data_IF_560554542610
#
_entry.id   IF_560554542610
#
_cell.length_a   1.000
_cell.length_b   1.000
_cell.length_c   1.000
_cell.angle_alpha   90.00
_cell.angle_beta   90.00
_cell.angle_gamma   90.00
#
_symmetry.space_group_name_H-M   'P 1'
#
loop_
_entity.id
_entity.type
_entity.pdbx_description
1 polymer ?
#
# COMPACT_ATOMS: atom_id res chain seq x y z
N UNK A 1 -11.10 40.91 24.81
CA UNK A 1 -10.25 40.76 23.18
C UNK A 1 -8.96 39.76 23.28
N UNK A 2 -8.84 38.14 23.07
CA UNK A 2 -8.21 37.50 22.40
C UNK A 2 -7.20 38.07 21.54
N UNK A 3 -5.82 38.10 21.46
CA UNK A 3 -5.23 38.25 20.45
C UNK A 3 -4.46 36.71 20.04
N UNK A 4 -4.71 36.21 18.70
CA UNK A 4 -4.27 35.43 18.11
C UNK A 4 -2.81 35.92 17.64
N UNK A 5 -1.93 35.01 18.18
CA UNK A 5 -0.46 34.73 17.37
C UNK A 5 -0.60 34.09 16.10
N UNK A 6 -0.35 34.41 15.39
CA UNK A 6 -0.18 33.56 14.23
C UNK A 6 1.50 32.64 13.68
N UNK A 7 0.81 31.38 13.72
CA UNK A 7 2.41 30.08 13.85
C UNK A 7 2.60 30.13 12.76
N UNK A 8 3.71 30.83 12.33
CA UNK A 8 4.81 30.99 10.51
C UNK A 8 5.21 29.66 10.83
N UNK A 9 4.57 28.45 9.87
CA UNK A 9 5.20 27.36 9.78
C UNK A 9 6.32 27.52 8.45
N UNK A 10 7.97 27.59 9.15
CA UNK A 10 8.74 27.60 7.66
C UNK A 10 8.86 26.21 7.26
N UNK A 11 8.41 26.12 6.14
CA UNK A 11 8.90 25.09 5.23
C UNK A 11 10.29 25.62 4.89
N UNK A 12 11.31 24.85 5.56
CA UNK A 12 12.54 24.92 4.55
C UNK A 12 12.55 24.04 3.47
N UNK A 13 12.72 24.55 1.98
CA UNK A 13 12.58 24.06 0.82
C UNK A 13 14.22 24.08 0.87
N UNK A 14 15.00 22.83 0.42
CA UNK A 14 16.42 23.36 -0.05
C UNK A 14 16.23 23.59 -1.99
N UNK A 15 16.31 24.15 -1.96
CA UNK A 15 16.46 25.02 -3.34
C UNK A 15 17.75 24.53 -3.78
N UNK A 16 18.34 24.14 -4.49
CA UNK A 16 18.97 22.90 -5.65
C UNK A 16 19.14 24.00 -6.69
N UNK A 17 19.75 24.82 -7.36
CA UNK A 17 20.12 25.52 -7.85
C UNK A 17 20.32 24.58 -9.32
N UNK A 18 19.63 24.78 -10.23
CA UNK A 18 19.98 24.53 -11.38
C UNK A 18 21.28 25.55 -11.99
N UNK A 19 22.10 25.35 -12.46
CA UNK A 19 23.07 26.14 -13.31
C UNK A 19 23.91 25.15 -14.24
N UNK A 20 23.62 25.14 -15.74
CA UNK A 20 24.28 25.23 -16.95
C UNK A 20 25.58 24.19 -16.80
N UNK A 21 24.90 23.41 -18.35
CA UNK A 21 26.03 22.70 -19.28
C UNK A 21 26.71 23.32 -19.34
N UNK A 22 28.20 22.52 -19.58
CA UNK A 22 29.50 23.04 -20.63
C UNK A 22 29.90 21.49 -21.31
N UNK A 23 30.01 21.17 -22.09
CA UNK A 23 30.37 20.18 -23.04
C UNK A 23 31.82 20.55 -23.19
N UNK A 24 32.58 19.52 -22.33
CA UNK A 24 34.23 19.13 -23.05
C UNK A 24 34.05 17.38 -22.31
N UNK A 25 34.91 17.10 -23.38
CA UNK A 25 34.74 15.08 -23.24
C UNK A 25 36.63 14.48 -22.31
N UNK A 26 36.26 13.73 -21.65
CA UNK A 26 36.69 12.36 -21.22
C UNK A 26 38.40 12.54 -21.74
N UNK A 27 39.39 11.99 -20.56
CA UNK A 27 39.49 10.43 -20.71
C UNK A 27 39.29 9.68 -19.58
N UNK A 28 38.67 8.29 -19.34
CA UNK A 28 38.39 7.27 -18.88
C UNK A 28 39.18 7.25 -17.03
N UNK A 29 38.32 8.38 -16.36
CA UNK A 29 38.58 7.19 -14.69
C UNK A 29 37.57 6.57 -14.59
N UNK A 30 38.03 4.92 -14.41
CA UNK A 30 37.25 4.06 -14.09
C UNK A 30 36.64 3.98 -12.75
N UNK A 31 36.45 4.90 -12.32
CA UNK A 31 35.56 4.81 -10.73
C UNK A 31 34.53 3.33 -11.04
N UNK A 32 35.55 2.42 -10.65
CA UNK A 32 35.11 0.60 -10.15
C UNK A 32 33.89 1.78 -9.26
N UNK A 33 32.75 1.70 -9.07
CA UNK A 33 32.33 1.65 -8.31
C UNK A 33 32.25 0.06 -8.00
N UNK A 34 33.05 -0.10 -6.72
CA UNK A 34 33.17 -0.98 -5.80
C UNK A 34 31.81 -1.08 -5.07
N UNK A 35 31.03 -1.80 -5.51
CA UNK A 35 30.19 -2.43 -4.93
C UNK A 35 30.25 -2.57 -3.22
N UNK A 36 30.36 -2.06 -2.63
CA UNK A 36 30.61 -2.46 -0.89
C UNK A 36 29.39 -2.96 -1.11
N UNK A 37 29.42 -4.61 -0.65
CA UNK A 37 28.10 -5.38 -0.50
C UNK A 37 27.58 -4.38 0.64
N UNK A 38 26.57 -3.90 0.82
CA UNK A 38 25.97 -3.90 2.05
C UNK A 38 25.93 -4.72 3.40
N UNK A 39 26.42 -4.16 4.03
CA UNK A 39 26.62 -5.46 4.73
C UNK A 39 25.98 -5.49 6.36
N UNK A 40 24.81 -6.85 5.93
CA UNK A 40 23.48 -6.82 6.82
C UNK A 40 23.72 -7.20 7.95
N UNK A 41 23.35 -6.29 8.88
CA UNK A 41 23.62 -5.48 10.88
C UNK A 41 23.07 -7.04 11.60
N UNK A 42 22.01 -7.49 10.82
CA UNK A 42 21.31 -8.82 11.41
C UNK A 42 22.25 -9.40 12.16
N UNK A 43 22.06 -10.83 13.36
CA UNK A 43 23.12 -11.47 14.09
C UNK A 43 22.79 -13.16 13.18
N UNK A 44 23.47 -13.81 12.60
CA UNK A 44 23.29 -14.70 11.92
C UNK A 44 23.22 -15.90 13.20
N UNK A 45 23.61 -15.80 13.91
CA UNK A 45 23.44 -16.82 15.30
C UNK A 45 21.90 -16.45 15.94
N UNK A 46 21.54 -15.85 15.57
CA UNK A 46 20.42 -15.56 16.64
C UNK A 46 19.26 -16.47 15.98
N UNK A 47 18.61 -17.33 17.08
CA UNK A 47 17.49 -18.54 16.83
C UNK A 47 16.35 -18.12 17.26
N UNK A 48 15.35 -19.12 16.59
CA UNK A 48 13.79 -18.84 16.61
C UNK A 48 13.91 -19.73 18.39
N UNK A 49 12.97 -19.42 18.82
CA UNK A 49 12.78 -19.79 20.45
C UNK A 49 11.93 -20.81 20.71
N UNK A 50 11.39 -21.52 19.64
CA UNK A 50 10.84 -22.61 19.47
C UNK A 50 8.97 -22.59 20.10
N UNK A 51 8.80 -21.29 19.87
CA UNK A 51 7.38 -21.05 20.68
C UNK A 51 6.56 -20.70 19.49
N UNK A 52 5.55 -21.10 19.06
CA UNK A 52 4.47 -20.94 17.85
C UNK A 52 3.72 -20.07 18.59
N UNK A 53 3.24 -18.96 18.23
CA UNK A 53 2.52 -18.26 18.46
C UNK A 53 1.77 -17.21 17.10
N UNK A 54 0.37 -17.12 17.24
CA UNK A 54 -0.37 -16.05 16.25
C UNK A 54 -0.65 -15.00 16.99
N UNK A 55 -0.26 -13.92 16.66
CA UNK A 55 -0.54 -12.03 16.71
C UNK A 55 -1.43 -11.93 15.71
N UNK A 56 -2.13 -10.94 15.84
CA UNK A 56 -2.77 -9.79 15.12
C UNK A 56 -2.49 -8.40 15.33
N UNK A 57 -1.70 -7.75 14.57
CA UNK A 57 -1.30 -6.66 14.37
C UNK A 57 -1.09 -5.42 13.37
N UNK A 58 -0.92 -4.34 13.76
CA UNK A 58 -1.28 -3.50 13.10
C UNK A 58 -0.08 -2.46 12.43
N UNK A 59 0.44 -1.69 11.26
CA UNK A 59 1.21 -1.45 11.51
C UNK A 59 1.43 0.21 11.31
N UNK A 60 2.82 0.66 12.27
CA UNK A 60 2.54 2.02 12.67
C UNK A 60 3.65 2.88 11.85
N UNK A 61 3.04 3.88 10.74
CA UNK A 61 3.70 4.59 10.09
C UNK A 61 4.62 5.35 10.67
N UNK A 62 5.61 5.35 10.97
CA UNK A 62 6.71 5.89 11.37
C UNK A 62 7.41 7.42 10.71
N UNK A 63 8.54 8.24 10.91
CA UNK A 63 9.41 9.12 10.46
C UNK A 63 11.10 8.23 10.06
N UNK A 64 11.06 7.42 10.50
CA UNK A 64 12.45 6.27 10.83
C UNK A 64 11.74 4.32 10.13
N UNK A 65 13.04 4.24 9.98
CA UNK A 65 12.93 2.57 9.97
C UNK A 65 12.93 1.57 10.87
N UNK A 66 12.54 2.16 11.60
CA UNK A 66 12.13 1.86 13.35
C UNK A 66 11.25 0.32 13.02
N UNK A 67 11.28 -0.26 14.10
CA UNK A 67 9.96 -1.36 14.32
C UNK A 67 9.00 -1.05 14.45
N UNK A 68 7.65 -1.21 13.52
CA UNK A 68 6.67 -0.54 12.93
C UNK A 68 5.13 -1.33 12.98
N UNK A 69 5.27 -2.97 13.78
CA UNK A 69 4.24 -3.56 14.03
C UNK A 69 3.70 -3.44 15.40
N UNK A 70 2.58 -3.75 15.89
CA UNK A 70 2.21 -3.82 17.35
C UNK A 70 1.26 -4.18 17.55
N UNK A 71 0.99 -5.14 18.58
CA UNK A 71 -0.42 -5.70 18.82
C UNK A 71 -1.60 -4.73 19.38
N UNK A 72 -2.42 -5.25 19.38
CA UNK A 72 -3.57 -4.35 20.04
C UNK A 72 -3.40 -3.61 21.27
N UNK A 73 -3.74 -4.51 22.12
CA UNK A 73 -2.98 -4.59 23.63
C UNK A 73 -1.53 -3.38 23.87
N UNK A 74 -0.72 -4.03 23.30
CA UNK A 74 0.43 -2.80 23.08
C UNK A 74 0.45 -1.30 22.74
N UNK A 75 -0.45 -1.31 21.56
CA UNK A 75 -1.33 0.25 21.16
C UNK A 75 -2.24 0.62 22.21
N UNK A 76 -3.22 0.01 22.58
CA UNK A 76 -3.99 0.94 23.67
C UNK A 76 -2.91 1.02 24.71
N UNK A 77 -1.52 0.47 25.62
CA UNK A 77 -1.50 0.35 26.65
C UNK A 77 -0.29 1.32 26.45
N UNK A 78 0.50 2.03 25.23
CA UNK A 78 1.88 2.56 25.05
C UNK A 78 1.29 3.78 23.54
N UNK A 79 0.29 3.79 23.52
CA UNK A 79 -0.09 5.08 22.65
C UNK A 79 0.45 6.31 23.12
N UNK A 80 0.32 6.57 24.10
CA UNK A 80 0.47 8.02 24.99
C UNK A 80 2.24 8.20 24.93
N UNK A 81 2.74 6.83 25.12
CA UNK A 81 4.07 6.81 25.34
C UNK A 81 4.91 5.84 25.56
N UNK A 82 6.42 5.76 24.67
CA UNK A 82 6.95 4.77 24.53
C UNK A 82 5.78 3.52 23.71
N UNK A 83 5.54 4.00 22.48
CA UNK A 83 4.92 3.01 21.46
C UNK A 83 6.24 2.02 21.35
N UNK A 84 6.75 3.19 20.38
CA UNK A 84 8.14 2.39 19.83
C UNK A 84 8.81 1.58 20.44
N UNK A 85 8.95 1.75 21.84
CA UNK A 85 9.34 0.44 22.22
C UNK A 85 8.96 -0.81 22.72
N UNK A 86 7.72 -1.18 22.32
CA UNK A 86 7.00 -2.12 22.20
C UNK A 86 6.92 -2.52 20.79
N UNK A 87 7.15 -2.29 19.89
CA UNK A 87 7.09 -2.11 18.33
C UNK A 87 7.70 -3.36 18.09
N UNK A 88 7.22 -3.83 17.16
CA UNK A 88 8.44 -5.24 16.49
C UNK A 88 8.70 -5.61 15.48
N UNK A 89 9.89 -5.74 14.43
CA UNK A 89 10.15 -6.23 13.21
C UNK A 89 9.04 -7.55 13.21
N UNK A 90 8.87 -7.27 11.64
CA UNK A 90 8.25 -8.87 11.41
C UNK A 90 9.30 -9.41 10.13
N UNK A 91 9.43 -10.82 9.77
CA UNK A 91 10.19 -11.23 8.63
C UNK A 91 9.42 -12.34 8.11
N UNK A 92 9.45 -12.73 6.60
CA UNK A 92 8.14 -13.60 6.07
C UNK A 92 9.45 -14.27 6.53
N UNK A 93 9.18 -16.12 6.72
CA UNK A 93 9.93 -16.98 6.47
C UNK A 93 10.53 -17.98 5.38
N UNK A 94 9.42 -16.82 3.77
CA UNK A 94 9.81 -17.00 2.18
C UNK A 94 9.61 -15.96 2.12
N UNK A 95 9.73 -16.05 0.64
CA UNK A 95 9.60 -14.30 -0.62
C UNK A 95 7.97 -14.53 -0.32
N UNK A 96 7.53 -15.85 -0.54
CA UNK A 96 5.53 -15.96 -0.96
C UNK A 96 5.04 -15.50 0.05
N UNK A 97 5.69 -15.05 1.32
CA UNK A 97 4.55 -14.89 2.54
C UNK A 97 5.14 -13.02 2.33
N UNK A 98 5.87 -12.72 1.74
CA UNK A 98 6.01 -11.32 1.84
C UNK A 98 4.68 -10.55 1.87
N UNK A 99 4.58 -9.37 2.57
CA UNK A 99 3.33 -8.90 2.41
C UNK A 99 2.98 -8.05 1.33
N UNK A 100 1.48 -8.67 1.00
CA UNK A 100 1.04 -8.70 -0.30
C UNK A 100 1.02 -6.79 -0.88
N UNK A 101 1.21 -7.23 -2.17
CA UNK A 101 1.08 -5.53 -2.70
C UNK A 101 0.33 -4.60 -2.60
N UNK A 102 -1.26 -5.11 -1.97
CA UNK A 102 -2.41 -4.06 -1.49
C UNK A 102 -2.35 -4.03 -0.15
N UNK A 103 -1.61 -4.36 0.63
CA UNK A 103 -1.51 -4.38 1.76
C UNK A 103 -0.68 -2.13 2.00
N UNK A 104 -2.13 -1.89 3.07
CA UNK A 104 -2.53 -0.55 3.27
C UNK A 104 -2.59 -0.37 4.51
N UNK A 105 -1.21 0.47 5.63
CA UNK A 105 -1.56 0.32 6.87
C UNK A 105 -3.22 0.84 7.59
N UNK A 106 -3.10 1.57 6.76
CA UNK A 106 -4.80 2.59 6.84
C UNK A 106 -5.89 2.02 6.49
N UNK A 107 -5.89 0.47 5.95
CA UNK A 107 -6.99 0.10 5.26
C UNK A 107 -6.87 -1.29 6.04
N UNK A 108 -5.88 -1.94 6.43
CA UNK A 108 -5.56 -3.08 6.87
C UNK A 108 -4.90 -3.07 8.32
N UNK A 109 -4.99 -4.63 8.80
CA UNK A 109 -4.23 -5.10 9.67
C UNK A 109 -4.04 -6.52 9.46
N UNK A 110 -3.03 -7.29 9.96
CA UNK A 110 -2.45 -8.96 9.64
C UNK A 110 -2.76 -9.50 11.06
N UNK A 111 -3.29 -10.59 10.61
CA UNK A 111 -2.61 -12.28 11.72
C UNK A 111 -2.19 -12.88 11.00
N UNK A 112 -0.46 -13.33 12.04
CA UNK A 112 0.73 -13.61 11.55
C UNK A 112 0.91 -14.74 12.19
N UNK A 113 1.35 -15.93 11.92
CA UNK A 113 1.41 -17.39 13.01
C UNK A 113 2.97 -17.40 12.77
N UNK A 114 3.81 -17.75 13.44
CA UNK A 114 5.60 -17.37 13.63
C UNK A 114 5.82 -18.44 15.05
N UNK A 115 7.01 -17.17 15.33
CA UNK A 115 7.79 -17.55 16.03
C UNK A 115 9.22 -16.04 16.39
N UNK A 116 9.31 -15.65 17.72
CA UNK A 116 10.22 -14.98 18.01
C UNK A 116 11.56 -15.57 17.81
N UNK A 117 12.45 -14.62 17.60
CA UNK A 117 13.73 -14.71 17.69
C UNK A 117 14.47 -14.73 19.21
N UNK A 118 14.96 -15.01 19.63
CA UNK A 118 15.46 -15.54 21.14
C UNK A 118 16.50 -13.91 21.38
N UNK A 119 16.47 -13.14 20.79
CA UNK A 119 17.11 -11.73 21.66
C UNK A 119 16.65 -10.74 20.37
N UNK A 120 16.50 -9.59 20.98
CA UNK A 120 15.90 -8.25 20.21
C UNK A 120 17.41 -7.88 19.23
N UNK A 121 16.92 -7.99 17.81
CA UNK A 121 17.80 -7.88 16.84
C UNK A 121 17.21 -7.07 15.46
N UNK A 122 17.30 -7.16 14.70
CA UNK A 122 16.77 -7.10 13.09
C UNK A 122 16.39 -7.84 12.19
N UNK A 123 15.41 -7.75 11.10
CA UNK A 123 14.95 -8.76 10.26
C UNK A 123 16.82 -9.23 9.15
N UNK A 124 16.51 -10.43 8.78
CA UNK A 124 17.55 -10.91 8.09
C UNK A 124 17.67 -10.28 7.26
N UNK A 125 19.03 -10.06 6.69
CA UNK A 125 19.12 -8.69 5.56
C UNK A 125 18.76 -7.37 5.41
N UNK A 126 18.40 -7.02 6.52
CA UNK A 126 18.77 -5.78 6.87
C UNK A 126 19.90 -4.72 6.84
N UNK A 127 20.19 -3.78 5.91
CA UNK A 127 20.92 -3.13 5.55
C UNK A 127 21.58 -1.66 6.58
N UNK A 128 23.01 -1.61 6.56
CA UNK A 128 23.17 0.03 7.51
C UNK A 128 22.83 0.76 6.72
N UNK A 129 22.02 1.62 7.21
CA UNK A 129 21.25 2.77 6.87
C UNK A 129 22.10 3.97 7.30
N UNK A 130 22.02 5.42 6.76
CA UNK A 130 22.43 6.54 7.52
C UNK A 130 21.41 6.54 8.86
N UNK A 131 20.29 6.20 8.98
CA UNK A 131 19.67 6.39 9.89
C UNK A 131 20.37 5.30 11.24
N UNK A 132 20.74 5.78 12.69
CA UNK A 132 20.38 4.67 13.93
C UNK A 132 19.75 3.85 13.80
N UNK A 133 19.53 2.67 13.37
CA UNK A 133 18.39 1.55 13.81
C UNK A 133 18.38 1.38 15.56
N UNK A 134 17.63 1.23 15.90
CA UNK A 134 17.68 0.03 17.60
C UNK A 134 16.84 -1.14 17.05
N UNK A 135 17.49 -1.83 18.21
CA UNK A 135 17.12 -3.38 17.80
C UNK A 135 15.36 -3.73 18.81
N UNK A 136 14.94 -4.27 17.94
CA UNK A 136 13.49 -4.63 18.60
C UNK A 136 13.20 -5.91 18.37
N UNK A 137 12.01 -6.56 19.37
CA UNK A 137 11.67 -8.36 18.81
C UNK A 137 11.37 -8.16 17.36
N UNK A 138 11.74 -9.55 16.83
CA UNK A 138 11.76 -9.73 15.76
C UNK A 138 10.85 -11.39 15.86
N UNK A 139 9.79 -11.18 14.57
CA UNK A 139 8.53 -12.28 14.73
C UNK A 139 8.80 -12.71 13.22
N UNK A 140 9.28 -13.72 13.25
CA UNK A 140 9.23 -14.31 12.11
C UNK A 140 7.86 -15.33 11.62
N UNK A 141 7.44 -14.81 10.77
CA UNK A 141 6.01 -15.81 10.54
C UNK A 141 6.17 -16.37 9.64
N UNK A 142 5.33 -17.88 9.78
CA UNK A 142 5.33 -19.04 8.43
C UNK A 142 4.02 -18.99 7.80
N UNK A 143 2.82 -18.25 8.83
CA UNK A 143 1.35 -17.86 7.77
C UNK A 143 1.33 -16.27 8.38
N UNK A 144 0.75 -15.58 6.94
CA UNK A 144 -0.27 -14.29 7.47
C UNK A 144 -1.74 -14.32 6.42
N UNK A 145 -2.79 -13.34 7.39
CA UNK A 145 -3.71 -13.35 6.45
C UNK A 145 -3.79 -11.80 6.55
N UNK A 146 -4.49 -10.84 5.91
CA UNK A 146 -4.70 -9.90 5.79
C UNK A 146 -5.60 -9.65 5.60
N UNK A 147 -6.67 -8.58 6.70
CA UNK A 147 -7.95 -8.20 7.43
C UNK A 147 -7.93 -6.76 6.79
N UNK A 148 -9.37 -6.38 6.65
CA UNK A 148 -9.78 -5.15 6.41
C UNK A 148 -10.28 -4.40 7.46
N UNK A 149 -9.76 -3.59 8.12
CA UNK A 149 -9.81 -2.26 9.28
C UNK A 149 -11.58 -2.24 8.80
N UNK A 150 -12.11 -1.90 9.77
CA UNK A 150 -13.92 -1.54 10.05
C UNK A 150 -13.62 0.19 9.33
N UNK A 151 -13.65 0.69 8.26
CA UNK A 151 -13.41 2.14 8.17
C UNK A 151 -14.80 3.11 8.28
N UNK A 152 -15.05 3.44 9.10
CA UNK A 152 -16.29 4.35 9.62
C UNK A 152 -16.95 4.59 8.06
N UNK A 153 -17.81 4.56 7.37
CA UNK A 153 -19.02 4.96 6.70
C UNK A 153 -19.76 5.80 6.64
N UNK A 154 -19.69 7.27 6.48
CA UNK A 154 -20.63 8.11 6.38
C UNK A 154 -21.28 8.50 5.15
N UNK A 155 -22.36 7.85 5.15
CA UNK A 155 -23.24 8.28 3.83
C UNK A 155 -23.75 9.37 3.36
N UNK A 156 -22.72 10.31 4.18
CA UNK A 156 -22.86 11.94 3.83
C UNK A 156 -22.09 11.98 2.68
N UNK A 157 -20.72 11.65 2.62
CA UNK A 157 -19.64 11.60 2.27
C UNK A 157 -19.42 10.76 1.00
N UNK A 158 -21.02 10.02 0.83
CA UNK A 158 -20.71 9.37 -0.69
C UNK A 158 -20.87 10.27 -1.61
N UNK A 159 -19.87 10.12 -2.76
CA UNK A 159 -20.24 10.52 -4.33
C UNK A 159 -21.08 9.50 -5.24
N UNK A 160 -21.13 9.76 -6.10
CA UNK A 160 -21.73 9.21 -7.22
C UNK A 160 -21.18 9.19 -8.69
N UNK A 161 -20.07 8.15 -9.19
CA UNK A 161 -19.10 8.15 -10.62
C UNK A 161 -20.14 7.50 -11.69
N UNK A 162 -20.13 8.03 -12.54
CA UNK A 162 -20.62 7.30 -13.46
C UNK A 162 -19.71 7.05 -14.75
N UNK A 163 -19.35 6.02 -14.44
CA UNK A 163 -17.49 5.00 -14.65
C UNK A 163 -18.55 4.55 -16.51
N UNK A 164 -17.08 4.83 -16.98
CA UNK A 164 -16.89 3.72 -18.38
C UNK A 164 -15.66 2.62 -18.07
N UNK A 165 -15.62 1.03 -18.67
CA UNK A 165 -14.97 0.39 -18.78
C UNK A 165 -14.30 0.78 -19.81
N UNK A 166 -12.39 0.37 -19.69
CA UNK A 166 -11.63 0.22 -20.33
C UNK A 166 -11.22 -0.80 -20.67
N UNK A 167 -11.17 -1.09 -21.79
CA UNK A 167 -10.47 -2.55 -22.14
C UNK A 167 -8.64 -2.35 -22.59
N UNK A 168 -8.15 -2.81 -21.46
CA UNK A 168 -6.78 -2.71 -21.44
C UNK A 168 -5.81 -4.10 -21.37
N UNK A 169 -4.60 -4.22 -21.64
CA UNK A 169 -3.95 -5.31 -22.06
C UNK A 169 -3.06 -5.86 -20.07
N UNK A 170 -3.51 -4.56 -19.38
CA UNK A 170 -3.27 -4.99 -17.85
C UNK A 170 -3.95 -5.10 -16.89
N UNK A 171 -3.73 -5.77 -16.01
CA UNK A 171 -4.56 -5.55 -14.66
C UNK A 171 -4.41 -4.52 -14.17
N UNK A 172 -4.16 -3.20 -14.26
CA UNK A 172 -4.59 -1.50 -14.06
C UNK A 172 -5.71 -1.59 -13.84
N UNK A 173 -6.02 -0.62 -13.40
CA UNK A 173 -7.38 0.25 -12.83
C UNK A 173 -8.24 0.35 -14.24
N UNK A 174 -9.47 -0.44 -14.29
CA UNK A 174 -10.01 -0.23 -15.72
C UNK A 174 -11.35 0.73 -15.60
N UNK A 175 -11.84 1.38 -14.80
CA UNK A 175 -13.21 2.30 -14.84
C UNK A 175 -12.62 3.80 -14.76
N UNK A 176 -12.97 4.44 -15.86
CA UNK A 176 -12.69 5.64 -15.66
C UNK A 176 -14.19 6.78 -15.84
N UNK A 177 -14.02 8.27 -15.47
CA UNK A 177 -15.30 8.89 -15.25
C UNK A 177 -15.65 8.79 -17.26
N UNK A 178 -17.05 8.58 -17.32
CA UNK A 178 -17.99 8.76 -18.75
C UNK A 178 -17.61 10.50 -19.29
N UNK A 179 -17.04 11.34 -17.95
CA UNK A 179 -17.06 12.67 -18.78
C UNK A 179 -15.54 13.09 -19.34
N UNK A 180 -14.42 12.23 -19.04
CA UNK A 180 -13.06 12.14 -19.39
C UNK A 180 -13.53 12.32 -21.11
N UNK A 181 -12.78 13.97 -21.67
CA UNK A 181 -12.57 14.16 -22.45
C UNK A 181 -11.09 13.98 -22.87
N UNK A 182 -10.52 13.59 -24.47
CA UNK A 182 -9.37 13.38 -24.71
C UNK A 182 -8.16 14.50 -24.55
N UNK A 183 -8.70 15.90 -23.71
CA UNK A 183 -7.93 16.95 -23.51
C UNK A 183 -7.87 16.83 -22.16
N UNK A 184 -8.22 15.89 -21.27
CA UNK A 184 -8.71 15.91 -19.69
C UNK A 184 -7.35 14.78 -19.13
N UNK A 185 -6.67 14.81 -18.15
CA UNK A 185 -6.11 13.66 -17.60
C UNK A 185 -7.36 12.57 -17.28
N UNK A 186 -7.07 11.83 -17.76
CA UNK A 186 -8.41 11.08 -17.20
C UNK A 186 -7.34 9.94 -16.23
N UNK A 187 -8.52 10.48 -15.30
CA UNK A 187 -8.61 9.49 -13.96
C UNK A 187 -8.65 8.21 -13.65
N UNK A 188 -8.23 7.19 -13.83
CA UNK A 188 -8.74 5.42 -13.72
C UNK A 188 -8.82 5.24 -11.80
N UNK A 189 -9.88 4.30 -11.92
CA UNK A 189 -10.33 3.95 -10.43
C UNK A 189 -10.39 2.19 -10.53
N UNK A 190 -9.64 1.81 -9.59
CA UNK A 190 -10.23 0.72 -9.18
C UNK A 190 -11.66 0.76 -8.19
N UNK A 191 -12.28 -0.42 -8.68
CA UNK A 191 -13.63 -0.76 -8.01
C UNK A 191 -13.63 -1.92 -6.74
N UNK A 192 -14.06 -1.25 -5.52
CA UNK A 192 -14.08 -2.85 -4.69
C UNK A 192 -15.59 -2.47 -4.12
N UNK A 193 -16.31 -3.42 -4.30
CA UNK A 193 -17.68 -3.75 -3.35
C UNK A 193 -17.21 -3.64 -1.94
N UNK A 194 -18.39 -2.71 -1.33
CA UNK A 194 -18.48 -2.71 0.26
C UNK A 194 -18.70 -4.05 0.97
N UNK A 195 -19.41 -4.93 0.24
CA UNK A 195 -20.18 -6.19 1.10
C UNK A 195 -19.69 -7.23 0.11
N UNK A 196 -19.89 -8.25 0.09
CA UNK A 196 -19.50 -9.54 -0.54
C UNK A 196 -20.98 -10.02 -1.56
N UNK A 197 -22.17 -8.76 -0.75
CA UNK A 197 -23.62 -9.35 -1.39
C UNK A 197 -23.57 -7.98 -2.84
N UNK A 198 -22.72 -7.48 -3.09
CA UNK A 198 -22.82 -6.31 -4.11
C UNK A 198 -21.96 -7.67 -5.07
N UNK A 199 -22.74 -6.79 -6.78
CA UNK A 199 -21.77 -7.74 -7.54
C UNK A 199 -20.53 -7.10 -7.82
N UNK A 200 -19.30 -7.66 -7.56
CA UNK A 200 -17.98 -7.17 -8.46
C UNK A 200 -18.49 -6.22 -9.75
N UNK A 201 -17.75 -5.19 -9.92
CA UNK A 201 -18.13 -4.57 -11.16
C UNK A 201 -17.13 -5.24 -12.30
N UNK A 202 -15.59 -5.78 -11.76
CA UNK A 202 -15.34 -6.26 -12.89
C UNK A 202 -15.55 -7.48 -13.53
N UNK A 203 -16.49 -7.86 -12.82
CA UNK A 203 -17.16 -9.17 -13.39
C UNK A 203 -18.45 -8.81 -14.42
N UNK A 204 -18.77 -7.70 -14.69
CA UNK A 204 -19.78 -7.02 -15.96
C UNK A 204 -18.99 -7.13 -17.00
N UNK A 205 -17.62 -7.08 -17.26
CA UNK A 205 -16.92 -7.07 -18.33
C UNK A 205 -16.80 -8.79 -18.77
N UNK A 206 -17.42 -8.89 -20.25
CA UNK A 206 -17.71 -10.35 -20.70
C UNK A 206 -16.49 -10.88 -21.95
N UNK A 207 -15.63 -9.88 -22.10
CA UNK A 207 -14.73 -9.45 -23.24
C UNK A 207 -15.05 -8.89 -24.52
N UNK A 208 -16.49 -8.69 -24.55
CA UNK A 208 -16.72 -8.22 -25.31
C UNK A 208 -18.43 -6.75 -25.49
N UNK A 209 -18.86 -6.77 -24.48
CA UNK A 209 -19.82 -6.21 -24.00
C UNK A 209 -19.64 -4.44 -24.21
N UNK A 210 -18.87 -4.06 -25.31
CA UNK A 210 -18.61 -2.54 -24.84
C UNK A 210 -19.76 -1.82 -25.51
N UNK A 211 -20.04 -1.01 -25.16
CA UNK A 211 -19.64 -0.16 -24.29
C UNK A 211 -20.67 -0.30 -23.09
N UNK A 212 -19.64 -0.83 -22.04
CA UNK A 212 -20.23 -1.32 -20.86
C UNK A 212 -19.15 0.18 -19.72
N UNK A 213 -20.97 0.71 -18.90
CA UNK A 213 -20.86 2.06 -18.47
C UNK A 213 -22.38 1.46 -16.99
N UNK A 214 -21.48 2.12 -15.83
CA UNK A 214 -22.03 2.03 -14.54
C UNK A 214 -22.48 3.41 -14.00
N UNK A 215 -23.01 3.18 -13.15
CA UNK A 215 -22.99 4.50 -11.83
C UNK A 215 -22.92 3.74 -10.64
N UNK A 216 -21.99 3.94 -9.62
CA UNK A 216 -21.43 3.72 -8.43
C UNK A 216 -21.64 4.58 -7.34
N UNK A 217 -22.60 4.54 -6.53
CA UNK A 217 -22.26 5.27 -4.97
C UNK A 217 -21.14 4.62 -4.17
N UNK A 218 -20.43 5.63 -3.31
CA UNK A 218 -19.43 4.92 -2.61
C UNK A 218 -18.13 6.48 -2.06
N UNK A 219 -17.19 5.75 -1.85
CA UNK A 219 -16.18 6.55 -1.61
C UNK A 219 -14.50 6.20 -1.79
N UNK A 220 -14.09 7.43 -2.05
CA UNK A 220 -12.53 7.09 -2.19
C UNK A 220 -11.93 6.53 -1.08
N UNK A 221 -11.40 5.37 -1.01
CA UNK A 221 -10.62 5.04 0.45
C UNK A 221 -8.86 4.64 0.37
N UNK A 222 -8.59 4.86 -1.00
CA UNK A 222 -7.29 5.45 -1.36
C UNK A 222 -7.03 5.92 -2.55
N UNK A 223 -6.06 6.83 -2.57
CA UNK A 223 -5.97 7.69 -3.41
C UNK A 223 -4.81 7.34 -4.07
N UNK A 224 -3.93 6.35 -3.82
CA UNK A 224 -3.04 5.52 -4.59
C UNK A 224 -2.71 4.14 -3.79
N UNK A 225 -3.41 3.41 -4.37
CA UNK A 225 -3.37 2.11 -3.71
C UNK A 225 -3.65 1.56 -5.05
N UNK A 226 -4.33 -0.36 -4.13
CA UNK A 226 -5.08 -1.56 -4.84
C UNK A 226 -6.19 -1.56 -4.09
N UNK A 227 -7.26 -2.64 -4.64
CA UNK A 227 -7.98 -3.59 -4.32
C UNK A 227 -7.88 -4.22 -3.25
N UNK A 228 -8.34 -4.68 -2.22
CA UNK A 228 -8.06 -5.73 -1.52
C UNK A 228 -8.16 -7.03 -2.01
N UNK A 229 -6.81 -7.88 -1.84
CA UNK A 229 -7.07 -9.36 -2.47
C UNK A 229 -6.88 -8.80 -4.20
N UNK A 230 -6.16 -8.03 -4.39
CA UNK A 230 -5.73 -7.99 -5.59
C UNK A 230 -4.53 -8.65 -6.06
N UNK A 231 -4.21 -9.33 -6.92
CA UNK A 231 -3.06 -10.45 -7.82
C UNK A 231 -3.11 -10.18 -8.96
N UNK A 232 -1.74 -9.73 -9.58
CA UNK A 232 -1.98 -9.20 -10.74
C UNK A 232 -1.87 -10.32 -11.49
N UNK A 233 -2.06 -10.46 -12.64
CA UNK A 233 -1.63 -11.95 -13.31
C UNK A 233 -0.63 -11.26 -14.79
N UNK A 234 -0.63 -10.13 -15.27
CA UNK A 234 -0.46 -9.27 -16.32
C UNK A 234 -0.05 -7.50 -16.03
N UNK A 235 1.27 -7.36 -16.63
CA UNK A 235 2.45 -5.89 -16.42
C UNK A 235 2.44 -5.62 -15.47
N UNK A 236 2.61 -4.37 -15.22
CA UNK A 236 2.91 -3.69 -14.24
C UNK A 236 2.45 -2.93 -13.68
N UNK A 237 0.97 -2.89 -12.49
CA UNK A 237 0.09 -2.30 -12.48
C UNK A 237 0.18 -0.89 -12.00
N UNK A 238 -0.13 0.30 -11.62
CA UNK A 238 0.05 0.97 -10.74
C UNK A 238 -0.99 1.25 -10.02
N UNK A 239 -0.68 1.65 -8.85
CA UNK A 239 -1.08 2.11 -7.66
C UNK A 239 -1.90 3.10 -8.21
N UNK A 240 -3.53 3.40 -7.96
CA UNK A 240 -4.30 4.40 -8.47
C UNK A 240 -5.10 4.54 -7.66
N UNK A 241 -6.34 5.32 -7.85
CA UNK A 241 -7.66 5.30 -6.99
C UNK A 241 -8.25 4.21 -6.92
N UNK A 242 -8.70 3.68 -5.43
CA UNK A 242 -9.71 2.75 -4.86
C UNK A 242 -10.70 3.46 -4.82
N UNK A 243 -12.22 3.51 -5.00
CA UNK A 243 -13.34 3.66 -5.07
C UNK A 243 -14.03 2.67 -4.44
N UNK A 244 -14.46 2.79 -3.25
CA UNK A 244 -15.75 1.35 -2.81
C UNK A 244 -17.01 2.00 -2.93
N UNK A 245 -17.67 1.06 -3.18
CA UNK A 245 -18.96 1.26 -3.59
C UNK A 245 -19.94 0.10 -2.63
N UNK A 246 -20.80 1.14 -2.14
CA UNK A 246 -22.54 0.92 -1.35
C UNK A 246 -23.27 0.63 -2.46
N UNK A 247 -23.47 1.07 -3.51
CA UNK A 247 -24.30 0.46 -4.71
C UNK A 247 -23.90 0.89 -5.94
N UNK A 248 -24.22 -0.21 -6.88
CA UNK A 248 -24.34 0.06 -8.39
C UNK A 248 -25.26 -0.38 -8.97
N UNK A 249 -25.27 0.35 -10.29
CA UNK A 249 -26.21 0.41 -11.28
C UNK A 249 -25.87 0.24 -13.04
N UNK A 250 -25.74 -0.87 -13.41
CA UNK A 250 -25.67 -0.69 -14.71
C UNK A 250 -26.36 0.36 -15.73
N UNK A 251 -25.66 0.99 -16.28
CA UNK A 251 -26.43 2.02 -17.07
C UNK A 251 -26.33 1.77 -18.76
N UNK A 252 -25.18 0.99 -18.22
CA UNK A 252 -25.66 0.52 -20.33
C UNK A 252 -24.32 -0.75 -20.66
N UNK A 253 -24.91 -1.84 -21.31
CA UNK A 253 -24.06 -3.15 -21.19
C UNK A 253 -24.15 -2.94 -22.93
N UNK A 254 -22.83 -3.11 -23.60
CA UNK A 254 -23.14 -3.43 -24.75
C UNK A 254 -23.28 -4.60 -25.02
N UNK A 255 -23.86 -4.93 -26.87
CA UNK A 255 -24.47 -6.04 -27.36
C UNK A 255 -23.23 -6.89 -27.12
N UNK A 256 -23.63 -8.38 -26.87
CA UNK A 256 -22.54 -9.37 -26.63
C UNK A 256 -22.83 -10.10 -28.05
N UNK A 257 -21.09 -10.25 -28.91
CA UNK A 257 -21.69 -11.37 -30.33
C UNK A 257 -21.71 -12.60 -29.59
N UNK A 258 -22.79 -12.78 -29.23
CA UNK A 258 -23.08 -14.23 -28.97
C UNK A 258 -24.63 -14.82 -30.34
N UNK A 259 -24.05 -14.48 -31.55
CA UNK A 259 -25.22 -15.06 -32.51
C UNK A 259 -24.72 -15.10 -34.43
N UNK A 260 -23.57 -15.98 -34.44
CA UNK A 260 -24.23 -16.76 -35.11
C UNK A 260 -23.60 -18.27 -35.22
#
# INVERSE_FOLDING_TARGET
>A
MKKLLPIILLFTACTTNQNKLDKTAVPNDTLVRQSSEEKDISDPSNTLNGKIETLEMSYIVWGCACANWVTPDDFKNYEDDKLAEHCIFIEPANKDLELPMYFDPGRHFIKVTGQFYVRPDYPKGTTKGEEQLDKARVFRYTKIDVFKKDIEYSAKDDTTLNLSYNAVECTCAQWSDTKSSADTVREYYFLEPATDKLINADKLWQGNNLPLQIQVTGQIISYAGYPTGYNPTKGDPKAEKVFRYTRLKVIRNGPTKNGY
#
